data_IF_681914282948
#
_entry.id   IF_681914282948
#
_cell.length_a   1.000
_cell.length_b   1.000
_cell.length_c   1.000
_cell.angle_alpha   90.00
_cell.angle_beta   90.00
_cell.angle_gamma   90.00
#
_symmetry.space_group_name_H-M   'P 1'
#
loop_
_entity.id
_entity.type
_entity.pdbx_description
1 polymer ?
#
# COMPACT_ATOMS: atom_id res chain seq x y z
N UNK A 1 -0.61 19.70 11.16
CA UNK A 1 0.24 20.29 12.21
C UNK A 1 1.88 20.71 12.14
N UNK A 2 2.38 21.42 13.08
CA UNK A 2 3.82 21.90 13.63
C UNK A 2 4.37 20.45 13.35
N UNK A 3 4.33 19.51 13.52
CA UNK A 3 4.78 18.10 14.03
C UNK A 3 4.91 17.67 12.65
N UNK A 4 4.06 17.86 11.92
CA UNK A 4 3.77 17.17 10.38
C UNK A 4 3.28 15.62 10.63
N UNK A 5 2.74 15.34 11.70
CA UNK A 5 2.15 14.09 12.16
C UNK A 5 0.44 14.06 11.28
N UNK A 6 -0.36 15.21 11.00
CA UNK A 6 -1.23 15.76 10.45
C UNK A 6 -1.07 16.39 9.53
N UNK A 7 -2.18 16.05 8.21
CA UNK A 7 -1.83 16.89 6.97
C UNK A 7 -3.30 16.81 6.45
N UNK A 8 -3.61 17.70 5.42
CA UNK A 8 -4.61 18.25 5.13
C UNK A 8 -4.00 18.96 3.44
N UNK A 9 -4.53 18.34 2.72
CA UNK A 9 -4.21 19.08 1.07
C UNK A 9 -5.49 19.22 0.61
N UNK A 10 -5.62 20.40 0.07
CA UNK A 10 -6.31 21.36 -1.19
C UNK A 10 -5.75 21.60 -2.05
N UNK A 11 -6.88 21.35 -3.20
CA UNK A 11 -6.45 22.04 -4.89
C UNK A 11 -6.32 23.27 -4.87
N UNK A 12 -5.54 24.34 -5.47
CA UNK A 12 -5.77 25.42 -5.78
C UNK A 12 -6.95 25.44 -6.89
N UNK A 13 -7.52 26.18 -7.15
CA UNK A 13 -8.11 26.92 -8.45
C UNK A 13 -7.28 27.08 -9.56
N UNK A 14 -7.88 27.55 -10.86
CA UNK A 14 -7.11 28.35 -12.42
C UNK A 14 -6.71 29.32 -11.49
N UNK A 15 -7.04 30.13 -11.20
CA UNK A 15 -6.80 31.57 -10.90
C UNK A 15 -5.55 31.59 -9.44
N UNK A 16 -5.26 30.46 -8.41
CA UNK A 16 -4.60 30.42 -7.88
C UNK A 16 -4.92 30.44 -6.09
N UNK A 17 -6.45 30.74 -6.36
CA UNK A 17 -7.68 30.80 -5.06
C UNK A 17 -7.54 29.18 -4.43
N UNK A 18 -7.17 29.34 -3.46
CA UNK A 18 -7.57 28.45 -2.32
C UNK A 18 -8.36 28.41 -1.19
N UNK A 19 -8.98 27.64 -0.30
CA UNK A 19 -9.38 27.22 1.34
C UNK A 19 -9.37 26.21 1.80
N UNK A 20 -8.48 26.27 2.55
CA UNK A 20 -8.12 25.11 3.83
C UNK A 20 -9.04 25.32 5.20
N UNK A 21 -10.24 24.87 4.79
CA UNK A 21 -10.94 24.26 6.35
C UNK A 21 -10.27 23.17 7.58
N UNK A 22 -9.61 23.51 8.46
CA UNK A 22 -9.13 22.51 9.20
C UNK A 22 -9.56 22.26 10.25
N UNK A 23 -9.52 21.48 11.27
CA UNK A 23 -10.47 20.92 12.47
C UNK A 23 -8.88 21.39 13.72
N UNK A 24 -8.05 21.79 13.03
CA UNK A 24 -6.59 21.88 13.92
C UNK A 24 -6.53 23.53 14.09
N UNK A 25 -5.96 23.89 15.33
CA UNK A 25 -5.84 25.20 15.80
C UNK A 25 -4.43 25.16 16.45
N UNK A 26 -3.58 25.87 16.42
CA UNK A 26 -1.93 26.32 16.72
C UNK A 26 -1.29 26.28 15.39
N UNK A 27 0.42 26.15 15.80
CA UNK A 27 1.00 26.72 14.68
C UNK A 27 0.93 25.86 13.12
N UNK A 28 0.32 26.22 12.48
CA UNK A 28 0.43 25.59 11.22
C UNK A 28 1.30 25.75 9.69
N UNK A 29 2.27 24.50 9.33
CA UNK A 29 3.08 24.69 8.79
C UNK A 29 2.47 24.22 7.48
N UNK A 30 2.29 25.78 6.17
CA UNK A 30 1.40 25.64 4.99
C UNK A 30 2.65 25.69 3.89
N UNK A 31 2.39 24.42 3.19
CA UNK A 31 3.48 24.48 1.52
C UNK A 31 2.40 24.01 0.30
N UNK A 32 3.01 25.36 -0.32
CA UNK A 32 2.58 25.12 -1.77
C UNK A 32 3.59 24.43 -3.27
N UNK A 33 2.59 23.59 -3.65
CA UNK A 33 3.78 22.69 -4.40
C UNK A 33 2.91 22.67 -5.63
N UNK A 34 3.85 22.54 -6.86
CA UNK A 34 3.37 22.40 -8.51
C UNK A 34 4.16 21.86 -8.75
N UNK A 35 3.75 20.71 -9.72
CA UNK A 35 5.42 20.12 -10.59
C UNK A 35 6.05 21.07 -11.65
N UNK A 36 7.25 21.02 -11.96
CA UNK A 36 7.53 22.23 -12.28
C UNK A 36 8.55 23.09 -11.79
N UNK A 37 7.84 23.97 -10.20
CA UNK A 37 8.18 24.85 -9.73
C UNK A 37 8.69 24.47 -7.92
N UNK A 38 9.69 25.66 -7.35
CA UNK A 38 10.00 25.04 -6.13
C UNK A 38 9.06 25.25 -4.82
N UNK A 39 8.76 24.45 -4.15
CA UNK A 39 7.92 24.63 -2.93
C UNK A 39 7.74 25.91 -2.10
N UNK A 40 6.95 26.44 -2.07
CA UNK A 40 6.60 27.92 -1.02
C UNK A 40 5.74 27.02 -0.10
N UNK A 41 7.01 28.10 0.99
CA UNK A 41 6.09 27.33 2.59
C UNK A 41 5.86 28.91 3.39
N UNK A 42 5.61 28.48 4.50
CA UNK A 42 5.15 29.74 5.37
C UNK A 42 4.36 28.89 6.54
N UNK A 43 4.26 29.63 7.97
CA UNK A 43 4.30 29.20 8.71
C UNK A 43 2.43 29.76 9.09
N UNK A 44 1.65 29.54 9.84
CA UNK A 44 0.57 30.18 10.07
C UNK A 44 -0.14 30.05 11.02
N UNK A 45 -0.40 31.14 11.98
CA UNK A 45 -1.00 30.73 13.75
C UNK A 45 -2.35 30.62 13.37
N UNK A 46 -3.27 29.89 13.71
CA UNK A 46 -4.76 29.82 13.54
C UNK A 46 -5.61 29.48 14.78
N UNK A 47 -6.29 30.12 15.13
CA UNK A 47 -7.47 29.69 15.89
C UNK A 47 -8.55 28.86 15.78
N UNK A 48 -9.16 28.66 16.87
CA UNK A 48 -9.93 27.04 16.51
C UNK A 48 -11.32 28.08 16.01
N UNK A 49 -11.60 29.11 16.27
CA UNK A 49 -12.49 30.04 15.34
C UNK A 49 -11.82 31.05 14.13
N UNK A 50 -10.80 31.41 14.16
CA UNK A 50 -10.26 32.18 13.09
C UNK A 50 -10.17 31.92 11.78
N UNK A 51 -10.19 32.84 11.07
CA UNK A 51 -9.64 32.99 9.58
C UNK A 51 -8.62 33.69 9.38
N UNK A 52 -7.55 32.79 8.68
CA UNK A 52 -6.47 33.63 8.24
C UNK A 52 -6.25 33.66 6.53
N UNK A 53 -5.13 35.21 5.84
CA UNK A 53 -5.35 34.85 4.21
C UNK A 53 -3.97 34.71 4.62
N UNK A 54 -3.22 34.01 3.42
CA UNK A 54 -1.85 33.79 3.34
C UNK A 54 -1.65 33.97 1.44
N UNK A 55 -1.13 34.30 1.28
CA UNK A 55 -0.95 34.43 -0.02
C UNK A 55 0.64 33.15 -0.22
N UNK A 56 0.79 32.25 -1.36
CA UNK A 56 1.81 32.13 -1.09
C UNK A 56 2.67 32.15 -2.21
N UNK A 57 3.92 32.11 -2.63
CA UNK A 57 4.37 32.17 -3.78
C UNK A 57 5.30 30.72 -4.39
N UNK A 58 5.26 30.09 -5.67
CA UNK A 58 6.05 29.24 -5.86
C UNK A 58 7.61 29.91 -6.24
N UNK A 59 8.54 29.41 -6.20
CA UNK A 59 9.58 29.67 -6.67
C UNK A 59 10.67 28.61 -8.35
N UNK A 60 11.17 29.09 -9.04
CA UNK A 60 11.63 28.61 -9.81
C UNK A 60 13.06 27.95 -9.61
N UNK A 61 13.40 26.64 -10.66
CA UNK A 61 14.51 25.64 -10.70
C UNK A 61 15.38 26.59 -11.66
N UNK A 62 16.72 26.40 -11.21
CA UNK A 62 17.74 26.65 -11.72
C UNK A 62 18.29 26.36 -13.13
N UNK A 63 17.82 24.88 -13.22
CA UNK A 63 18.07 24.11 -14.43
C UNK A 63 16.62 22.52 -14.12
N UNK A 64 16.47 22.14 -15.32
CA UNK A 64 16.17 20.96 -15.68
C UNK A 64 16.19 19.81 -14.50
N UNK A 65 17.90 19.72 -13.99
CA UNK A 65 18.51 18.67 -13.06
C UNK A 65 17.72 18.48 -11.80
N UNK A 66 18.12 20.15 -11.20
CA UNK A 66 17.41 20.61 -10.04
C UNK A 66 16.07 20.28 -10.06
N UNK A 67 15.03 20.37 -11.24
CA UNK A 67 13.64 20.08 -10.96
C UNK A 67 13.13 18.59 -10.77
N UNK A 68 14.25 17.70 -11.58
CA UNK A 68 14.35 16.32 -11.65
C UNK A 68 14.08 15.57 -10.51
N UNK A 69 15.27 16.26 -9.35
CA UNK A 69 15.31 15.79 -8.38
C UNK A 69 14.03 15.90 -7.49
N UNK A 70 13.29 16.35 -7.66
CA UNK A 70 12.14 16.98 -6.87
C UNK A 70 10.47 16.01 -7.55
N UNK A 71 10.76 15.61 -8.72
CA UNK A 71 9.92 15.00 -9.50
C UNK A 71 9.52 13.38 -8.44
N UNK A 72 8.34 12.88 -8.77
CA UNK A 72 7.64 12.02 -8.36
C UNK A 72 8.14 10.25 -9.11
N UNK A 73 8.50 9.61 -8.32
CA UNK A 73 8.27 8.36 -9.21
C UNK A 73 7.70 7.71 -10.42
N UNK A 74 6.66 8.47 -10.36
CA UNK A 74 5.59 8.20 -11.37
C UNK A 74 5.75 9.39 -12.37
N UNK A 75 6.53 10.33 -12.38
CA UNK A 75 6.95 11.02 -13.12
C UNK A 75 7.41 10.32 -14.34
N UNK A 76 8.99 10.08 -14.15
CA UNK A 76 9.97 9.47 -14.63
C UNK A 76 9.01 7.76 -15.36
N UNK A 77 7.97 7.15 -14.98
CA UNK A 77 7.25 5.95 -15.26
C UNK A 77 6.42 6.60 -16.49
N UNK A 78 5.85 8.04 -16.36
CA UNK A 78 5.20 8.26 -17.25
C UNK A 78 5.87 8.76 -18.45
N UNK A 79 6.90 8.87 -19.02
CA UNK A 79 8.33 8.81 -19.95
C UNK A 79 8.68 7.66 -20.45
N UNK A 80 8.52 6.72 -19.84
CA UNK A 80 8.88 5.06 -20.45
C UNK A 80 8.46 5.29 -21.79
N UNK A 81 9.34 4.96 -22.62
CA UNK A 81 9.31 5.16 -24.28
C UNK A 81 8.42 3.58 -24.82
N UNK A 82 7.16 2.86 -23.71
CA UNK A 82 6.77 1.93 -24.49
C UNK A 82 6.37 1.66 -25.74
N UNK A 83 7.19 0.67 -26.49
CA UNK A 83 6.93 0.32 -28.06
C UNK A 83 5.53 0.33 -28.02
N UNK A 84 4.43 -0.35 -27.20
CA UNK A 84 3.26 -0.72 -27.37
C UNK A 84 2.62 -0.57 -26.07
N UNK A 85 2.06 0.51 -25.53
CA UNK A 85 2.29 1.03 -24.04
C UNK A 85 1.03 -0.06 -23.51
N UNK A 86 0.04 -0.27 -24.43
CA UNK A 86 -1.27 -1.15 -24.14
C UNK A 86 -1.30 -2.80 -23.64
N UNK A 87 0.07 -3.01 -24.53
CA UNK A 87 0.56 -4.38 -24.56
C UNK A 87 1.30 -4.91 -23.47
N UNK A 88 2.55 -4.18 -23.12
CA UNK A 88 3.45 -3.62 -23.05
C UNK A 88 3.82 -3.69 -21.32
N UNK A 89 3.02 -2.30 -21.21
CA UNK A 89 3.09 -1.46 -19.63
C UNK A 89 2.48 -2.74 -18.55
N UNK A 90 1.49 -3.20 -18.91
CA UNK A 90 0.56 -3.81 -17.93
C UNK A 90 1.96 -4.98 -17.25
N UNK A 91 2.60 -5.98 -17.89
CA UNK A 91 3.11 -6.48 -17.17
C UNK A 91 4.54 -5.63 -16.21
N UNK A 92 5.08 -4.39 -16.59
CA UNK A 92 5.84 -4.21 -16.02
C UNK A 92 4.96 -2.91 -14.75
N UNK A 93 3.62 -2.88 -14.69
CA UNK A 93 3.22 -2.16 -13.68
C UNK A 93 2.57 -3.57 -13.19
N UNK A 94 2.44 -4.50 -12.99
CA UNK A 94 2.52 -5.96 -12.22
C UNK A 94 2.92 -6.76 -11.78
N UNK A 95 4.31 -6.66 -12.14
CA UNK A 95 5.26 -7.07 -12.11
C UNK A 95 6.83 -6.19 -11.63
N UNK A 96 6.54 -5.05 -11.26
CA UNK A 96 8.40 -4.73 -11.43
C UNK A 96 7.48 -3.51 -10.13
N UNK A 97 6.05 -3.05 -10.45
CA UNK A 97 5.55 -2.03 -9.56
C UNK A 97 5.42 -2.86 -8.49
N UNK A 98 4.90 -3.92 -8.00
CA UNK A 98 4.56 -4.83 -7.48
C UNK A 98 5.11 -4.66 -5.87
N UNK A 99 6.14 -5.25 -6.37
CA UNK A 99 7.38 -5.55 -4.96
C UNK A 99 8.04 -4.02 -4.49
N UNK A 100 8.21 -3.04 -5.04
CA UNK A 100 8.75 -1.68 -5.19
C UNK A 100 8.28 -1.11 -6.21
N UNK A 101 8.63 0.12 -5.42
CA UNK A 101 8.20 1.62 -6.47
C UNK A 101 9.23 1.56 -7.58
N UNK A 102 9.16 1.45 -8.98
CA UNK A 102 9.83 2.02 -10.00
C UNK A 102 9.97 3.60 -10.35
N UNK A 103 11.06 3.89 -10.62
CA UNK A 103 11.04 5.17 -11.07
C UNK A 103 11.64 6.31 -9.69
N UNK A 104 11.69 6.25 -8.84
CA UNK A 104 12.28 6.66 -7.71
C UNK A 104 14.05 6.57 -8.00
N UNK A 105 14.40 7.03 -6.85
CA UNK A 105 15.82 7.55 -7.34
C UNK A 105 17.16 5.99 -7.41
N UNK A 106 16.45 5.37 -6.86
CA UNK A 106 17.30 3.66 -6.70
C UNK A 106 17.32 2.98 -8.05
N UNK A 107 15.86 3.08 -8.81
CA UNK A 107 15.40 2.28 -9.62
C UNK A 107 15.52 2.95 -10.74
N UNK A 108 16.03 4.19 -11.07
CA UNK A 108 16.36 5.24 -12.08
C UNK A 108 17.78 5.46 -12.34
N UNK A 109 18.29 4.96 -11.62
CA UNK A 109 19.58 5.05 -12.10
C UNK A 109 19.81 4.13 -13.32
N UNK A 110 21.15 5.27 -14.22
CA UNK A 110 21.17 4.83 -15.15
C UNK A 110 22.54 3.81 -15.62
N UNK A 111 21.87 2.79 -16.18
CA UNK A 111 22.70 1.34 -16.98
C UNK A 111 22.81 1.47 -18.26
N UNK A 112 23.81 0.60 -18.54
CA UNK A 112 24.51 0.02 -19.74
C UNK A 112 22.64 -0.70 -20.42
N UNK A 113 22.75 -1.04 -21.63
CA UNK A 113 21.82 -2.50 -21.93
C UNK A 113 22.13 -3.82 -20.99
N UNK A 114 22.57 -4.04 -21.23
CA UNK A 114 23.16 -5.59 -20.80
C UNK A 114 22.98 -5.20 -19.37
N UNK A 115 23.13 -4.04 -18.18
CA UNK A 115 23.39 -3.90 -17.28
C UNK A 115 21.66 -3.85 -17.11
N UNK A 116 20.84 -3.82 -17.60
CA UNK A 116 19.08 -3.53 -17.63
C UNK A 116 18.49 -4.77 -17.66
N UNK A 117 19.25 -5.75 -18.58
CA UNK A 117 18.53 -6.82 -18.74
C UNK A 117 19.15 -7.72 -17.62
N UNK A 118 20.53 -7.75 -17.19
CA UNK A 118 20.84 -8.76 -16.07
C UNK A 118 19.71 -8.52 -14.91
N UNK A 119 19.86 -7.00 -14.76
CA UNK A 119 18.65 -6.85 -13.58
C UNK A 119 17.26 -7.23 -13.90
N UNK A 120 16.57 -6.93 -15.07
CA UNK A 120 14.95 -7.82 -15.17
C UNK A 120 15.18 -9.45 -14.91
N UNK A 121 16.25 -9.91 -15.31
CA UNK A 121 16.38 -11.77 -14.88
C UNK A 121 16.59 -11.73 -13.25
N UNK A 122 17.58 -10.98 -12.87
CA UNK A 122 17.38 -10.83 -11.40
C UNK A 122 15.93 -10.56 -10.89
N UNK A 123 15.21 -9.73 -10.98
CA UNK A 123 14.16 -9.85 -10.96
C UNK A 123 13.04 -10.74 -11.31
N UNK A 124 13.23 -11.80 -12.28
CA UNK A 124 12.68 -12.59 -12.56
C UNK A 124 12.71 -13.98 -11.62
N UNK A 125 14.18 -13.93 -11.33
CA UNK A 125 14.71 -15.09 -10.28
C UNK A 125 14.24 -14.35 -9.05
N UNK A 126 13.75 -13.30 -8.58
CA UNK A 126 12.83 -13.16 -7.31
C UNK A 126 11.00 -13.08 -7.54
N UNK A 127 11.04 -13.84 -8.49
CA UNK A 127 9.47 -14.54 -8.86
C UNK A 127 9.06 -13.17 -9.46
N UNK A 128 8.96 -12.19 -9.85
CA UNK A 128 8.54 -11.79 -11.53
C UNK A 128 8.03 -12.47 -12.17
N UNK A 129 6.94 -12.33 -12.35
CA UNK A 129 6.39 -13.31 -13.59
C UNK A 129 5.89 -12.76 -14.59
N UNK A 130 6.94 -12.18 -15.53
CA UNK A 130 6.60 -11.87 -16.83
C UNK A 130 7.59 -13.12 -17.73
N UNK A 131 7.48 -12.98 -19.34
CA UNK A 131 7.89 -13.83 -19.52
C UNK A 131 8.92 -13.54 -20.21
N UNK A 132 9.94 -14.10 -20.81
CA UNK A 132 11.53 -13.60 -21.28
C UNK A 132 10.89 -12.66 -22.48
N UNK A 133 10.16 -12.84 -23.29
CA UNK A 133 10.01 -11.34 -24.49
C UNK A 133 9.46 -10.36 -23.80
N UNK A 134 8.43 -10.41 -23.07
CA UNK A 134 8.02 -9.18 -21.88
C UNK A 134 9.66 -8.27 -21.09
N UNK A 135 10.20 -9.17 -20.61
CA UNK A 135 11.49 -8.78 -19.65
C UNK A 135 12.41 -8.35 -20.78
N UNK A 136 12.56 -8.79 -21.92
CA UNK A 136 13.25 -7.93 -22.68
C UNK A 136 12.51 -6.53 -23.50
N UNK A 137 11.91 -6.27 -23.04
CA UNK A 137 11.07 -5.32 -23.77
C UNK A 137 10.97 -4.19 -22.65
N UNK A 138 10.68 -4.71 -21.88
CA UNK A 138 10.92 -4.03 -20.47
C UNK A 138 12.50 -3.32 -20.05
N UNK A 139 13.36 -4.30 -20.47
CA UNK A 139 14.71 -3.80 -20.21
C UNK A 139 15.10 -2.51 -21.23
N UNK A 140 14.79 -3.13 -22.73
CA UNK A 140 15.05 -1.87 -23.52
C UNK A 140 14.61 -0.45 -23.36
N UNK A 141 13.10 -1.04 -22.76
CA UNK A 141 12.04 0.43 -22.38
C UNK A 141 13.16 1.30 -20.93
N UNK A 142 13.25 0.72 -20.30
CA UNK A 142 14.28 1.01 -18.76
C UNK A 142 15.65 1.96 -19.66
N UNK A 143 16.25 1.28 -20.38
CA UNK A 143 17.71 1.81 -20.94
C UNK A 143 17.17 3.06 -21.62
N UNK A 144 16.62 3.04 -22.41
CA UNK A 144 15.80 4.51 -23.24
C UNK A 144 15.50 5.30 -22.16
N UNK A 145 14.38 4.77 -21.24
CA UNK A 145 13.72 5.93 -20.17
C UNK A 145 14.66 6.45 -19.39
N UNK A 146 15.37 5.75 -18.87
CA UNK A 146 15.93 5.90 -17.31
C UNK A 146 17.95 6.58 -17.72
N UNK A 147 17.80 6.98 -18.88
CA UNK A 147 18.97 7.43 -19.14
C UNK A 147 19.50 8.28 -18.21
N UNK A 148 19.04 8.95 -17.76
CA UNK A 148 20.18 9.84 -16.76
C UNK A 148 20.03 11.25 -17.28
N UNK A 149 19.24 11.48 -18.58
CA UNK A 149 19.06 13.08 -19.26
C UNK A 149 17.91 13.44 -18.35
N UNK A 150 18.07 14.68 -17.39
CA UNK A 150 17.05 16.02 -17.42
C UNK A 150 16.11 15.98 -18.54
N UNK A 151 15.03 16.31 -17.81
CA UNK A 151 13.56 16.25 -19.08
C UNK A 151 12.66 17.44 -18.65
N UNK A 152 12.07 18.51 -19.24
CA UNK A 152 10.66 18.94 -18.68
C UNK A 152 9.61 18.43 -18.35
N UNK A 153 9.30 18.39 -16.89
CA UNK A 153 8.16 18.07 -16.54
C UNK A 153 6.72 18.74 -16.50
N UNK A 154 7.01 19.75 -16.40
CA UNK A 154 6.21 21.78 -16.24
C UNK A 154 4.76 21.08 -17.11
N UNK A 155 4.83 20.82 -17.98
CA UNK A 155 3.70 20.37 -19.01
C UNK A 155 2.56 19.30 -18.55
N UNK A 156 3.70 18.56 -17.88
CA UNK A 156 2.64 17.16 -17.70
C UNK A 156 1.89 17.05 -16.52
N UNK A 157 1.39 18.28 -15.55
CA UNK A 157 0.64 18.18 -14.20
C UNK A 157 -0.02 19.53 -13.91
N UNK A 158 -0.75 20.02 -15.07
CA UNK A 158 -1.77 20.73 -14.52
C UNK A 158 -3.06 20.10 -14.00
N UNK A 159 -3.21 20.60 -12.58
CA UNK A 159 -4.24 20.45 -12.07
C UNK A 159 -5.64 20.57 -12.97
N UNK A 160 -6.70 19.77 -12.88
CA UNK A 160 -7.51 19.62 -13.59
C UNK A 160 -8.70 20.72 -12.61
N UNK A 161 -9.92 21.14 -13.19
CA UNK A 161 -10.63 21.77 -12.56
C UNK A 161 -11.21 21.17 -11.91
N UNK A 162 -11.41 20.22 -11.95
CA UNK A 162 -12.46 19.14 -11.23
C UNK A 162 -11.73 18.87 -9.99
N UNK A 163 -9.92 18.44 -9.86
CA UNK A 163 -9.49 18.44 -8.55
C UNK A 163 -9.31 20.04 -7.22
N UNK A 164 -9.80 20.95 -7.87
CA UNK A 164 -9.77 22.09 -6.95
C UNK A 164 -10.83 21.40 -5.98
N UNK A 165 -12.00 20.81 -6.24
CA UNK A 165 -13.17 20.33 -5.66
C UNK A 165 -12.68 19.14 -4.14
N UNK A 166 -11.13 18.38 -4.97
CA UNK A 166 -10.78 17.04 -4.05
C UNK A 166 -10.02 17.77 -2.62
N UNK A 167 -10.06 17.34 -1.45
CA UNK A 167 -9.74 17.28 -0.31
C UNK A 167 -8.84 15.89 0.53
N UNK A 168 -7.64 15.75 0.44
CA UNK A 168 -6.96 14.72 1.06
C UNK A 168 -6.54 15.48 2.36
N UNK A 169 -6.96 14.08 3.36
CA UNK A 169 -6.46 14.24 5.14
C UNK A 169 -5.11 12.76 4.76
N UNK A 170 -4.07 13.17 5.71
CA UNK A 170 -3.16 11.94 5.53
C UNK A 170 -2.99 12.39 7.24
N UNK A 171 -2.61 11.00 8.16
CA UNK A 171 -2.44 11.12 9.15
C UNK A 171 -1.13 9.98 9.04
N UNK A 172 0.16 10.44 10.00
CA UNK A 172 1.20 9.43 10.25
C UNK A 172 0.83 8.71 11.12
N UNK A 173 0.66 7.36 11.18
CA UNK A 173 0.82 6.10 12.20
C UNK A 173 1.73 5.26 12.67
N UNK A 174 2.08 4.46 13.64
CA UNK A 174 3.66 3.62 13.82
C UNK A 174 5.42 4.45 13.98
N UNK A 175 5.93 3.62 12.98
CA UNK A 175 7.09 4.22 12.82
C UNK A 175 7.66 3.56 11.61
N UNK A 176 8.93 3.18 11.09
CA UNK A 176 9.11 2.89 10.37
C UNK A 176 9.05 0.97 9.51
N UNK A 177 8.83 0.82 10.85
CA UNK A 177 8.56 -0.73 10.63
C UNK A 177 7.00 -1.30 10.51
N UNK A 178 6.42 -0.15 10.82
CA UNK A 178 4.43 -0.53 10.56
C UNK A 178 4.30 -0.88 8.94
N UNK A 179 3.55 -1.80 8.71
CA UNK A 179 3.06 -2.31 7.19
C UNK A 179 1.50 -2.67 7.64
N UNK A 180 0.90 -1.01 6.96
CA UNK A 180 -0.09 -1.42 7.03
C UNK A 180 -1.13 -1.90 5.69
N UNK A 181 -1.72 -3.34 5.85
CA UNK A 181 -1.49 -4.45 4.70
C UNK A 181 -2.99 -3.80 4.47
N UNK A 182 -3.51 -3.98 5.01
CA UNK A 182 -5.18 -3.66 4.71
C UNK A 182 -6.05 -2.77 5.63
N UNK A 183 -6.88 -1.72 4.69
CA UNK A 183 -7.94 -0.42 5.69
C UNK A 183 -9.25 -0.43 5.08
N UNK A 184 -9.88 -0.66 5.63
CA UNK A 184 -11.72 -0.14 5.07
C UNK A 184 -12.15 0.83 6.73
N UNK A 185 -13.22 1.77 5.85
CA UNK A 185 -14.21 2.06 6.78
C UNK A 185 -15.31 1.61 7.32
N UNK A 186 -15.72 1.04 8.84
CA UNK A 186 -16.62 0.28 8.84
C UNK A 186 -17.75 1.29 9.27
N UNK A 187 -18.56 0.76 9.46
CA UNK A 187 -20.21 0.99 9.97
C UNK A 187 -20.60 2.04 10.87
N UNK A 188 -19.64 2.52 11.74
CA UNK A 188 -19.24 3.17 12.95
C UNK A 188 -18.69 4.24 12.10
N UNK A 189 -17.68 4.04 11.29
CA UNK A 189 -17.17 5.50 10.89
C UNK A 189 -15.69 5.88 10.87
N UNK A 190 -15.42 5.00 11.74
CA UNK A 190 -13.64 4.85 12.25
C UNK A 190 -13.41 3.76 10.79
N UNK A 191 -11.76 4.20 10.27
CA UNK A 191 -10.68 3.59 9.65
C UNK A 191 -10.14 2.40 10.80
N UNK A 192 -10.60 1.08 10.07
CA UNK A 192 -9.51 0.31 10.77
C UNK A 192 -8.58 0.11 9.38
N UNK A 193 -6.90 -0.24 10.68
CA UNK A 193 -5.98 -1.02 9.52
C UNK A 193 -5.23 -1.89 10.48
N UNK A 194 -4.62 -3.03 9.42
CA UNK A 194 -4.43 -4.43 9.70
C UNK A 194 -2.83 -3.94 9.54
N UNK A 195 -1.98 -3.97 10.68
CA UNK A 195 -0.27 -3.64 10.71
C UNK A 195 -0.09 -4.94 11.14
N UNK A 196 0.69 -5.74 9.72
CA UNK A 196 1.57 -6.84 9.80
C UNK A 196 2.82 -6.36 10.37
N UNK A 197 3.52 -5.51 10.52
CA UNK A 197 4.59 -5.53 10.88
C UNK A 197 4.67 -5.69 12.49
N UNK A 198 3.51 -5.24 13.14
CA UNK A 198 3.93 -4.86 14.59
C UNK A 198 2.70 -5.78 15.41
N UNK A 199 1.75 -6.29 14.68
CA UNK A 199 0.34 -7.37 15.08
C UNK A 199 -0.51 -6.05 15.89
N UNK A 200 -0.55 -5.30 15.07
CA UNK A 200 -1.43 -4.31 15.52
C UNK A 200 -2.79 -4.12 14.89
N UNK A 201 -4.10 -4.11 15.38
CA UNK A 201 -5.12 -3.22 14.65
C UNK A 201 -4.98 -1.87 15.17
N UNK A 202 -4.76 -1.05 14.04
CA UNK A 202 -4.75 0.98 14.06
C UNK A 202 -6.48 0.94 13.48
N UNK A 203 -6.72 2.01 14.86
CA UNK A 203 -8.66 2.28 14.30
C UNK A 203 -8.17 4.13 14.48
N UNK A 204 -8.75 4.58 13.31
CA UNK A 204 -8.16 6.13 12.99
C UNK A 204 -9.68 7.02 13.30
N UNK A 205 -10.06 7.39 13.53
CA UNK A 205 -11.50 8.85 13.41
C UNK A 205 -10.78 9.75 12.57
N UNK A 206 -11.33 9.41 11.62
CA UNK A 206 -11.30 10.95 10.41
C UNK A 206 -11.63 12.52 11.21
N UNK A 207 -12.31 11.98 11.69
CA UNK A 207 -13.04 13.78 11.71
C UNK A 207 -12.59 14.26 12.88
N UNK A 208 -11.97 13.70 14.12
CA UNK A 208 -11.22 13.94 15.10
C UNK A 208 -9.37 13.81 14.90
N UNK A 209 -8.83 12.86 13.88
CA UNK A 209 -7.79 12.66 13.99
C UNK A 209 -7.24 12.18 15.32
N UNK A 210 -8.29 11.48 15.73
CA UNK A 210 -7.88 10.50 16.82
C UNK A 210 -7.44 9.10 16.24
N UNK A 211 -6.22 8.43 16.92
CA UNK A 211 -5.50 7.48 16.89
C UNK A 211 -5.19 6.11 17.57
N UNK A 212 -6.15 5.74 17.51
CA UNK A 212 -5.87 4.49 18.49
C UNK A 212 -5.41 3.10 18.17
N UNK A 213 -4.44 2.21 19.11
CA UNK A 213 -3.76 0.89 18.78
C UNK A 213 -4.20 -0.20 19.49
N UNK A 214 -4.58 -1.25 18.64
CA UNK A 214 -5.13 -2.29 19.48
C UNK A 214 -4.06 -3.89 19.71
N UNK A 215 -3.10 -3.62 20.48
CA UNK A 215 -2.33 -5.05 19.76
C UNK A 215 -3.12 -6.28 19.82
N UNK A 216 -2.54 -7.44 19.01
CA UNK A 216 -3.22 -8.88 18.94
C UNK A 216 -2.73 -9.33 20.37
N UNK A 217 -3.65 -10.26 20.62
CA UNK A 217 -2.93 -11.10 21.90
C UNK A 217 -1.96 -11.65 21.36
N UNK A 218 -0.98 -11.93 22.16
CA UNK A 218 -0.30 -12.85 22.00
C UNK A 218 -0.20 -14.16 21.61
N UNK A 219 1.16 -15.06 21.05
CA UNK A 219 0.89 -16.21 20.29
C UNK A 219 2.12 -16.79 20.59
N UNK A 220 2.63 -18.30 21.08
CA UNK A 220 3.20 -18.97 21.37
C UNK A 220 4.16 -19.39 19.73
N UNK A 221 4.35 -18.47 19.03
CA UNK A 221 5.10 -18.65 17.85
C UNK A 221 6.37 -17.43 17.70
N UNK A 222 7.21 -17.89 16.97
CA UNK A 222 8.64 -17.18 16.64
C UNK A 222 7.79 -15.92 16.10
N UNK A 223 8.72 -14.95 16.04
CA UNK A 223 8.84 -13.45 14.71
C UNK A 223 9.01 -14.61 13.43
N UNK A 224 7.59 -13.95 12.51
CA UNK A 224 7.67 -14.44 11.10
C UNK A 224 7.05 -15.38 11.32
N UNK A 225 5.99 -15.89 12.88
CA UNK A 225 5.12 -17.24 12.46
C UNK A 225 5.30 -18.06 12.20
N UNK A 226 4.51 -18.78 11.54
CA UNK A 226 5.02 -20.36 10.70
C UNK A 226 5.84 -20.64 9.73
N UNK A 227 6.77 -19.52 9.38
CA UNK A 227 7.09 -19.19 8.21
C UNK A 227 8.50 -18.59 8.81
N UNK A 228 8.61 -18.62 10.32
CA UNK A 228 10.31 -18.17 10.74
C UNK A 228 11.24 -19.20 10.15
N UNK A 229 12.53 -18.55 10.12
CA UNK A 229 13.68 -19.01 9.49
C UNK A 229 13.70 -19.43 8.13
N UNK A 230 12.44 -19.37 7.16
CA UNK A 230 12.49 -19.21 5.62
C UNK A 230 13.03 -18.16 5.14
N UNK A 231 14.28 -18.06 4.01
CA UNK A 231 14.55 -17.44 3.35
C UNK A 231 13.68 -17.09 2.45
N UNK A 232 12.88 -16.08 2.59
CA UNK A 232 11.89 -14.88 1.39
C UNK A 232 12.45 -13.75 0.86
N UNK A 233 12.29 -13.55 -0.47
CA UNK A 233 12.78 -12.61 -1.16
C UNK A 233 12.46 -11.48 -1.10
N UNK A 234 11.40 -11.51 0.12
CA UNK A 234 10.71 -10.16 0.46
C UNK A 234 11.13 -9.53 1.77
N UNK A 235 11.99 -10.13 2.21
CA UNK A 235 12.53 -9.69 3.40
C UNK A 235 11.97 -10.58 4.60
N UNK A 236 12.09 -10.29 5.70
CA UNK A 236 11.19 -11.43 6.67
C UNK A 236 10.40 -10.32 7.51
N UNK A 237 9.23 -11.31 7.95
CA UNK A 237 8.67 -10.86 8.55
C UNK A 237 8.52 -10.81 9.98
N UNK A 238 8.59 -9.04 10.72
CA UNK A 238 8.48 -8.88 12.07
C UNK A 238 7.51 -9.10 12.73
N UNK A 239 5.92 -9.56 12.28
CA UNK A 239 5.15 -9.93 13.57
C UNK A 239 5.09 -11.47 13.40
N UNK A 240 4.12 -11.72 14.83
CA UNK A 240 3.81 -13.20 15.06
C UNK A 240 2.64 -13.81 14.42
N UNK A 241 1.54 -12.95 14.32
CA UNK A 241 0.15 -12.84 13.54
C UNK A 241 0.20 -12.91 12.15
N UNK A 242 0.83 -11.33 11.73
CA UNK A 242 0.86 -10.85 10.24
C UNK A 242 -1.12 -10.79 10.03
N UNK A 243 -1.68 -10.04 10.60
CA UNK A 243 -2.72 -9.47 10.45
C UNK A 243 -2.55 -8.38 9.07
N UNK A 244 -3.18 -9.52 8.02
CA UNK A 244 -3.48 -9.27 6.70
C UNK A 244 -3.93 -8.18 6.37
N UNK A 245 -5.91 -8.95 6.27
CA UNK A 245 -6.79 -8.60 5.38
C UNK A 245 -8.02 -8.34 6.94
N UNK A 246 -8.95 -7.41 6.54
CA UNK A 246 -10.08 -7.00 7.61
C UNK A 246 -11.23 -7.05 6.53
N UNK A 247 -12.45 -7.23 7.54
CA UNK A 247 -13.70 -6.92 7.06
C UNK A 247 -14.55 -6.58 8.17
N UNK A 248 -16.35 -6.44 7.58
CA UNK A 248 -17.28 -5.97 8.89
C UNK A 248 -17.97 -7.35 8.74
N UNK A 249 -18.52 -7.61 9.55
CA UNK A 249 -19.91 -8.51 10.02
C UNK A 249 -20.98 -7.22 10.38
N UNK A 250 -22.63 -7.72 10.26
CA UNK A 250 -22.99 -6.80 10.25
C UNK A 250 -23.40 -6.27 11.98
N UNK A 251 -23.23 -6.81 12.30
CA UNK A 251 -22.93 -6.58 14.30
C UNK A 251 -22.03 -5.81 14.52
N UNK A 252 -20.92 -5.60 13.65
CA UNK A 252 -20.33 -4.18 13.43
C UNK A 252 -18.73 -4.99 14.43
N UNK A 253 -18.78 -6.42 14.12
CA UNK A 253 -17.30 -6.88 14.85
C UNK A 253 -16.44 -6.67 13.33
N UNK A 254 -15.31 -6.59 13.78
CA UNK A 254 -14.53 -6.72 12.52
C UNK A 254 -13.33 -8.30 12.19
N UNK A 255 -13.47 -8.39 11.24
CA UNK A 255 -12.59 -9.98 11.11
C UNK A 255 -11.31 -9.80 10.52
N UNK A 256 -10.03 -10.54 10.88
CA UNK A 256 -9.33 -10.38 10.55
C UNK A 256 -8.52 -11.45 10.21
N UNK A 257 -8.06 -11.85 8.68
CA UNK A 257 -6.88 -12.98 8.45
C UNK A 257 -5.54 -13.04 8.94
N UNK A 258 -5.26 -13.86 9.89
CA UNK A 258 -3.35 -13.64 10.44
C UNK A 258 -2.78 -14.93 9.62
N UNK A 259 -2.02 -13.93 8.60
CA UNK A 259 -1.04 -14.54 7.38
C UNK A 259 -0.23 -15.65 8.16
N UNK A 260 0.55 -14.78 8.90
CA UNK A 260 1.80 -15.71 9.86
C UNK A 260 1.48 -16.64 11.19
N UNK A 261 0.03 -16.34 11.05
CA UNK A 261 -0.51 -17.33 12.51
C UNK A 261 -0.94 -18.50 12.16
N UNK A 262 -1.59 -18.96 10.89
CA UNK A 262 -2.98 -19.76 10.05
C UNK A 262 -4.28 -19.62 11.22
N UNK A 263 -4.52 -18.03 11.21
CA UNK A 263 -5.75 -18.36 12.45
C UNK A 263 -6.79 -16.92 11.71
N UNK A 264 -8.03 -17.20 11.78
CA UNK A 264 -8.91 -16.08 12.18
C UNK A 264 -8.99 -15.30 13.33
N UNK A 265 -9.17 -14.00 12.83
CA UNK A 265 -9.33 -13.54 14.41
C UNK A 265 -10.58 -12.30 14.26
N UNK A 266 -11.66 -12.20 15.19
CA UNK A 266 -12.37 -11.18 15.36
C UNK A 266 -12.46 -10.17 16.48
N UNK A 267 -12.57 -8.80 16.42
CA UNK A 267 -12.34 -8.11 17.28
C UNK A 267 -13.99 -7.30 17.75
N UNK A 268 -14.56 -6.80 18.70
CA UNK A 268 -15.41 -6.28 18.86
C UNK A 268 -15.05 -5.10 19.68
N UNK A 269 -15.34 -3.89 18.24
CA UNK A 269 -15.27 -2.46 18.93
C UNK A 269 -15.50 -1.88 19.90
N UNK A 270 -17.27 -2.74 21.06
CA UNK A 270 -17.82 -1.85 22.11
C UNK A 270 -16.79 -2.56 23.03
N UNK A 271 -16.62 -3.48 23.16
CA UNK A 271 -15.37 -3.90 24.30
C UNK A 271 -14.06 -4.20 24.26
N UNK A 272 -13.83 -4.01 23.08
CA UNK A 272 -11.97 -3.93 22.43
C UNK A 272 -11.31 -5.18 23.00
N UNK A 273 -12.42 -6.15 23.10
CA UNK A 273 -11.81 -7.75 22.63
C UNK A 273 -11.81 -8.49 21.70
N UNK A 274 -10.98 -9.07 21.75
CA UNK A 274 -10.23 -9.81 20.66
C UNK A 274 -10.54 -11.45 20.33
N UNK A 275 -11.67 -12.19 19.97
CA UNK A 275 -11.06 -13.79 19.72
C UNK A 275 -10.75 -14.30 18.25
N UNK A 276 -10.04 -15.36 19.15
CA UNK A 276 -9.20 -15.94 17.66
C UNK A 276 -9.40 -17.58 17.58
N UNK A 277 -9.96 -17.96 16.21
CA UNK A 277 -10.05 -19.12 15.49
C UNK A 277 -8.95 -19.66 14.97
N UNK A 278 -8.73 -20.96 15.20
CA UNK A 278 -7.29 -22.05 14.77
C UNK A 278 -8.46 -22.07 13.06
N UNK A 279 -7.83 -21.70 12.21
CA UNK A 279 -8.34 -22.17 10.49
C UNK A 279 -7.85 -23.88 10.44
N UNK A 280 -7.10 -23.90 10.58
CA UNK A 280 -6.19 -26.08 11.04
C UNK A 280 -4.88 -26.03 10.42
N UNK A 281 -4.11 -27.07 10.17
CA UNK A 281 -3.05 -27.74 10.81
C UNK A 281 -2.22 -27.53 8.59
N UNK A 282 -3.33 -27.53 7.97
CA UNK A 282 -2.84 -27.64 6.67
C UNK A 282 -3.17 -26.35 6.04
N UNK A 283 -3.08 -24.83 6.69
CA UNK A 283 -3.64 -23.89 6.70
C UNK A 283 -2.35 -23.04 6.12
N UNK A 284 -1.82 -22.56 5.12
CA UNK A 284 -1.21 -21.41 5.00
C UNK A 284 -1.19 -20.71 4.15
N UNK A 285 -1.04 -19.22 5.47
CA UNK A 285 -1.36 -17.74 4.63
C UNK A 285 -2.62 -17.30 4.71
N UNK A 286 -3.50 -17.33 5.10
CA UNK A 286 -4.78 -17.08 5.27
C UNK A 286 -4.81 -14.96 4.60
N UNK A 287 -5.17 -14.99 3.84
CA UNK A 287 -5.23 -13.74 2.94
C UNK A 287 -6.37 -12.65 2.87
N UNK A 288 -7.10 -12.75 1.55
CA UNK A 288 -8.06 -11.83 1.63
C UNK A 288 -9.14 -12.16 2.63
N UNK A 289 -9.76 -11.46 3.16
CA UNK A 289 -11.47 -11.82 3.37
C UNK A 289 -12.58 -11.04 3.05
N UNK A 290 -13.76 -11.61 2.82
CA UNK A 290 -15.00 -10.90 2.47
C UNK A 290 -16.24 -11.57 3.60
N UNK A 291 -17.39 -10.48 4.07
CA UNK A 291 -18.25 -11.28 4.41
C UNK A 291 -19.14 -11.00 3.53
N UNK A 292 -20.18 -12.11 3.44
CA UNK A 292 -21.25 -12.54 2.47
C UNK A 292 -22.22 -11.72 3.40
N UNK A 293 -23.84 -11.61 2.50
CA UNK A 293 -24.85 -11.16 3.46
C UNK A 293 -25.67 -11.73 4.19
N UNK A 294 -25.06 -12.91 4.11
CA UNK A 294 -25.48 -13.53 5.75
C UNK A 294 -24.44 -13.91 6.84
N UNK A 295 -23.69 -12.85 6.92
CA UNK A 295 -22.16 -12.48 7.46
C UNK A 295 -21.63 -13.58 8.04
N UNK A 296 -21.94 -14.43 7.06
CA UNK A 296 -20.77 -15.71 7.03
C UNK A 296 -19.66 -15.27 6.04
N UNK A 297 -18.44 -15.31 6.97
CA UNK A 297 -17.17 -14.85 6.76
C UNK A 297 -15.98 -16.33 5.83
N UNK A 298 -15.43 -15.41 4.56
CA UNK A 298 -14.92 -16.01 4.02
C UNK A 298 -13.66 -15.35 3.30
N UNK A 299 -12.58 -16.24 2.95
CA UNK A 299 -10.95 -16.05 2.65
C UNK A 299 -10.43 -16.93 1.74
N UNK A 300 -9.30 -16.22 1.10
CA UNK A 300 -8.63 -16.72 0.36
C UNK A 300 -7.79 -17.94 1.42
N UNK A 301 -6.84 -19.24 1.23
CA UNK A 301 -5.61 -19.10 1.52
C UNK A 301 -4.45 -19.64 0.87
N UNK A 302 -4.11 -18.75 0.32
CA UNK A 302 -3.15 -18.61 -1.05
C UNK A 302 -1.85 -19.58 -0.93
N UNK A 303 -1.43 -19.59 0.02
CA UNK A 303 -0.51 -20.56 -0.05
C UNK A 303 -0.24 -22.31 0.00
N UNK A 304 -1.79 -22.45 0.60
CA UNK A 304 -2.02 -24.18 0.37
C UNK A 304 -2.90 -24.43 -0.13
N UNK A 305 -3.33 -23.44 -1.87
CA UNK A 305 -4.62 -23.59 -2.34
C UNK A 305 -6.16 -24.18 -1.96
N UNK A 306 -6.62 -23.57 -1.02
CA UNK A 306 -7.82 -23.24 -0.66
C UNK A 306 -8.71 -22.28 -0.16
N UNK A 307 -9.94 -22.00 0.28
CA UNK A 307 -10.59 -21.09 0.59
C UNK A 307 -11.42 -21.72 1.95
N UNK A 308 -11.56 -20.99 2.82
CA UNK A 308 -11.78 -20.70 4.00
C UNK A 308 -13.25 -20.24 3.92
N UNK A 309 -14.21 -20.92 5.12
CA UNK A 309 -15.61 -20.28 5.28
C UNK A 309 -15.74 -20.12 6.85
N UNK A 310 -15.73 -19.37 7.49
CA UNK A 310 -16.52 -19.49 9.17
C UNK A 310 -17.85 -18.71 9.10
N UNK A 311 -18.54 -19.06 9.57
CA UNK A 311 -20.22 -18.87 10.63
C UNK A 311 -19.41 -18.51 11.65
N UNK A 312 -19.66 -16.95 11.77
CA UNK A 312 -19.62 -16.54 13.22
C UNK A 312 -21.10 -16.83 14.10
N UNK A 313 -21.93 -17.55 13.50
CA UNK A 313 -23.00 -18.00 14.12
C UNK A 313 -22.96 -19.29 15.09
N UNK A 314 -22.82 -19.94 14.41
CA UNK A 314 -22.21 -21.05 15.27
C UNK A 314 -20.90 -21.77 15.23
N UNK A 315 -19.76 -20.68 14.74
CA UNK A 315 -18.45 -20.83 15.07
C UNK A 315 -17.62 -22.27 14.54
N UNK A 316 -18.18 -22.20 12.89
CA UNK A 316 -18.11 -23.73 12.64
C UNK A 316 -16.81 -23.46 11.59
N UNK A 317 -15.65 -24.08 11.61
CA UNK A 317 -14.75 -23.63 10.15
C UNK A 317 -14.65 -24.71 9.12
N UNK A 318 -14.92 -24.21 8.01
CA UNK A 318 -14.34 -25.38 7.17
C UNK A 318 -13.50 -24.58 5.82
N UNK A 319 -12.44 -25.64 5.87
CA UNK A 319 -11.87 -25.52 4.52
C UNK A 319 -11.83 -26.20 3.53
N UNK A 320 -11.91 -25.60 2.05
CA UNK A 320 -11.79 -26.42 1.12
C UNK A 320 -11.11 -26.29 0.24
N UNK A 321 -10.07 -27.37 -0.19
CA UNK A 321 -9.12 -27.04 -1.41
C UNK A 321 -9.86 -27.06 -2.61
N UNK A 322 -9.34 -25.82 -3.23
CA UNK A 322 -9.77 -25.67 -4.85
C UNK A 322 -8.66 -26.57 -5.64
N UNK A 323 -9.99 -27.11 -7.15
CA UNK A 323 -9.22 -28.12 -7.96
C UNK A 323 -7.71 -27.81 -8.42
N UNK A 324 -6.72 -28.71 -8.72
CA UNK A 324 -5.58 -28.40 -9.05
C UNK A 324 -5.53 -28.91 -10.65
N UNK A 325 -5.37 -28.46 -11.18
CA UNK A 325 -5.25 -28.68 -13.01
C UNK A 325 -4.24 -29.47 -13.58
N UNK A 326 -3.82 -30.55 -13.19
CA UNK A 326 -2.94 -31.36 -13.78
C UNK A 326 -1.53 -31.49 -13.26
N UNK A 327 -0.70 -32.31 -13.64
CA UNK A 327 0.50 -32.69 -12.86
C UNK A 327 1.71 -31.28 -12.92
N UNK A 328 1.73 -30.60 -13.85
CA UNK A 328 2.38 -29.18 -14.33
C UNK A 328 1.69 -28.19 -12.90
N UNK A 329 0.69 -28.30 -12.16
CA UNK A 329 0.26 -27.40 -11.56
C UNK A 329 0.79 -28.44 -9.94
N UNK A 330 0.42 -29.13 -10.21
CA UNK A 330 0.83 -29.82 -8.94
C UNK A 330 2.39 -29.70 -8.60
N UNK A 331 3.27 -30.13 -9.73
CA UNK A 331 4.75 -29.77 -9.46
C UNK A 331 4.84 -28.22 -9.26
N UNK A 332 4.35 -27.54 -9.62
CA UNK A 332 4.31 -25.93 -9.18
C UNK A 332 4.06 -25.24 -7.71
N UNK A 333 3.38 -26.34 -7.49
CA UNK A 333 2.50 -26.20 -5.94
C UNK A 333 3.37 -26.62 -4.69
N UNK A 334 4.32 -27.78 -5.51
CA UNK A 334 5.65 -28.50 -4.39
C UNK A 334 6.29 -27.78 -4.30
N UNK A 335 6.82 -27.09 -5.56
CA UNK A 335 8.09 -26.79 -6.08
C UNK A 335 8.04 -25.01 -5.40
N UNK A 336 6.91 -23.93 -5.14
CA UNK A 336 7.17 -22.72 -5.28
C UNK A 336 5.29 -22.69 -4.32
N UNK A 337 5.54 -23.18 -3.10
CA UNK A 337 3.92 -23.51 -2.56
C UNK A 337 3.47 -22.04 -1.91
N UNK A 338 4.95 -21.23 -1.78
CA UNK A 338 4.80 -19.59 -1.54
C UNK A 338 4.21 -18.74 -2.83
N UNK A 339 3.93 -19.10 -3.94
CA UNK A 339 3.19 -18.29 -4.76
C UNK A 339 2.17 -18.23 -4.98
N UNK A 340 1.74 -17.16 -4.52
CA UNK A 340 0.22 -16.31 -4.27
C UNK A 340 -0.10 -16.30 -6.09
N UNK A 341 -1.46 -17.10 -5.57
CA UNK A 341 -2.33 -17.41 -6.69
C UNK A 341 -3.86 -16.49 -6.75
N UNK A 342 -3.43 -15.18 -7.43
CA UNK A 342 -4.91 -14.99 -7.27
C UNK A 342 -5.93 -15.60 -8.87
#
# INVERSE_FOLDING_TARGET
DADGERRQTVYAAADGSYAIRTPYAGKLKVRVRLSGFKDGTAEQLVTATGSARLNLTLGTFANLGEMNETLSASAFNARLPWPNIKRDRPAFVSQCNYCHQMGNSWTRIPRDHEQWIAEVEKMENMLAMQSRAEGRVIAETLWKGFDGKPFDASQNYGASSELSRAKVREWLVGDGYTFIHDADVAKDGLLYGTDEGHDILWVLNRETGKIEQYKLPDIDLPRGGIFSGMKLPIGQFTGKHGPHSLAQTSDGRIWITNALSSTLMSFDPRTKAFKTYPVGHDVLYPHTIRVDKNDVVWFTIVASNQIGRFDPKTEEMTVTRLPSNGALRWLTDQLFPTLMRI
#
